data_IF_564035377254
#
_entry.id   IF_564035377254
#
_cell.length_a   1.000
_cell.length_b   1.000
_cell.length_c   1.000
_cell.angle_alpha   90.00
_cell.angle_beta   90.00
_cell.angle_gamma   90.00
#
_symmetry.space_group_name_H-M   'P 1'
#
loop_
_entity.id
_entity.type
_entity.pdbx_description
1 polymer ?
#
# COMPACT_ATOMS: atom_id res chain seq x y z
N UNK A 1 42.01 -14.30 6.08
CA UNK A 1 42.81 -15.64 5.39
C UNK A 1 43.33 -15.53 3.99
N UNK A 2 44.00 -15.52 3.38
CA UNK A 2 45.14 -15.28 2.28
C UNK A 2 44.71 -16.43 1.37
N UNK A 3 42.99 -16.12 0.81
CA UNK A 3 42.74 -16.97 -0.50
C UNK A 3 41.84 -16.57 -1.35
N UNK A 4 41.82 -17.76 -2.75
CA UNK A 4 41.63 -17.06 -3.58
C UNK A 4 39.58 -17.69 -3.11
N UNK A 5 38.51 -16.71 -3.42
CA UNK A 5 36.85 -17.12 -2.96
C UNK A 5 36.56 -17.61 -3.97
N UNK A 6 36.92 -18.13 -5.36
CA UNK A 6 36.05 -18.42 -6.23
C UNK A 6 36.79 -19.95 -6.58
N UNK A 7 37.68 -20.02 -6.08
CA UNK A 7 38.73 -21.47 -5.81
C UNK A 7 39.03 -22.10 -4.24
N UNK A 8 38.78 -23.67 -4.45
CA UNK A 8 39.01 -24.39 -3.48
C UNK A 8 40.68 -24.22 -3.00
N UNK A 9 41.52 -23.09 -3.67
CA UNK A 9 42.94 -23.35 -3.51
C UNK A 9 43.14 -22.28 -2.34
N UNK A 10 44.05 -23.09 -1.48
CA UNK A 10 44.51 -22.33 -0.47
C UNK A 10 45.99 -22.09 0.08
N UNK A 11 46.69 -20.17 -0.67
CA UNK A 11 48.50 -20.62 -1.10
C UNK A 11 48.49 -20.57 0.52
N UNK A 12 50.07 -21.46 0.34
CA UNK A 12 50.85 -21.22 1.76
C UNK A 12 51.11 -19.55 2.29
N UNK A 13 51.30 -19.09 2.98
CA UNK A 13 51.52 -18.10 3.58
C UNK A 13 52.28 -17.03 3.54
N UNK A 14 53.94 -18.01 2.76
CA UNK A 14 54.65 -17.01 2.55
C UNK A 14 55.18 -17.33 0.99
N UNK A 15 54.30 -18.00 0.34
CA UNK A 15 54.19 -17.91 -1.00
C UNK A 15 54.08 -16.28 -1.92
N UNK A 16 54.98 -16.49 -3.17
CA UNK A 16 54.34 -15.02 -3.47
C UNK A 16 53.39 -15.41 -4.34
N UNK A 17 52.59 -14.55 -4.67
CA UNK A 17 50.99 -14.78 -4.98
C UNK A 17 50.84 -14.66 -6.76
N UNK A 18 51.56 -14.22 -6.99
CA UNK A 18 52.01 -14.32 -8.75
C UNK A 18 52.45 -15.43 -9.70
N UNK A 19 53.26 -16.27 -8.47
CA UNK A 19 53.45 -17.55 -9.34
C UNK A 19 52.45 -18.75 -8.76
N UNK A 20 51.17 -18.06 -8.13
CA UNK A 20 50.61 -19.39 -7.29
C UNK A 20 48.93 -19.76 -9.00
N UNK A 21 48.62 -20.54 -8.64
CA UNK A 21 48.02 -20.98 -9.68
C UNK A 21 46.41 -19.95 -9.76
N UNK A 22 46.22 -18.95 -8.63
CA UNK A 22 45.32 -18.14 -8.31
C UNK A 22 45.73 -16.75 -9.30
N UNK A 23 46.92 -16.74 -9.21
CA UNK A 23 47.16 -15.52 -10.26
C UNK A 23 46.50 -15.78 -11.64
N UNK A 24 46.29 -16.73 -12.28
CA UNK A 24 46.01 -16.98 -13.60
C UNK A 24 44.71 -17.59 -13.69
N UNK A 25 44.30 -17.64 -12.07
CA UNK A 25 42.67 -17.84 -12.53
C UNK A 25 41.78 -16.77 -13.37
N UNK A 26 41.03 -17.30 -14.02
CA UNK A 26 40.18 -16.82 -15.13
C UNK A 26 39.04 -16.03 -14.69
N UNK A 27 38.70 -15.76 -13.43
CA UNK A 27 38.03 -15.11 -13.28
C UNK A 27 38.40 -13.58 -12.62
N UNK A 28 39.75 -13.66 -12.65
CA UNK A 28 40.66 -12.13 -12.76
C UNK A 28 40.65 -11.67 -14.13
N UNK A 29 40.95 -12.87 -15.16
CA UNK A 29 41.09 -12.12 -16.39
C UNK A 29 39.67 -12.02 -17.37
N UNK A 30 38.85 -11.39 -16.75
CA UNK A 30 37.50 -10.58 -17.21
C UNK A 30 36.71 -11.77 -17.49
N UNK A 31 35.29 -11.67 -17.43
CA UNK A 31 34.68 -10.65 -16.78
C UNK A 31 33.58 -10.68 -15.52
N UNK A 32 33.00 -9.14 -15.36
CA UNK A 32 31.06 -9.18 -15.15
C UNK A 32 30.64 -8.18 -15.73
N UNK A 33 30.04 -8.01 -16.87
CA UNK A 33 28.71 -7.03 -17.53
C UNK A 33 28.91 -5.47 -17.46
N UNK A 34 29.04 -5.06 -18.89
CA UNK A 34 28.95 -3.71 -19.50
C UNK A 34 27.81 -2.92 -18.32
N UNK A 35 28.27 -2.10 -17.56
CA UNK A 35 27.15 -1.13 -17.48
C UNK A 35 27.24 0.10 -18.68
N UNK A 36 26.22 -0.07 -19.61
CA UNK A 36 25.85 0.96 -20.84
C UNK A 36 26.45 2.17 -20.07
N UNK A 37 26.85 2.23 -19.27
CA UNK A 37 27.44 3.85 -18.98
C UNK A 37 28.39 4.00 -18.77
N UNK A 38 29.60 4.30 -19.98
CA UNK A 38 30.79 5.08 -19.79
C UNK A 38 30.59 6.54 -19.35
N UNK A 39 30.48 7.00 -18.17
CA UNK A 39 30.31 8.39 -18.21
C UNK A 39 31.97 7.78 -17.14
N UNK A 40 32.96 9.22 -17.42
CA UNK A 40 34.06 9.57 -16.75
C UNK A 40 33.23 10.58 -14.83
N UNK A 41 34.49 9.64 -14.24
CA UNK A 41 34.09 10.33 -13.39
C UNK A 41 34.04 11.88 -12.84
N UNK A 42 34.53 12.49 -13.78
CA UNK A 42 34.85 13.93 -13.43
C UNK A 42 33.09 14.30 -14.48
N UNK A 43 32.69 13.45 -15.05
CA UNK A 43 30.98 13.76 -15.89
C UNK A 43 30.31 13.90 -14.49
N UNK A 44 30.40 12.77 -13.17
CA UNK A 44 29.91 12.79 -12.38
C UNK A 44 29.67 14.18 -11.23
N UNK A 45 30.53 15.05 -12.07
CA UNK A 45 30.30 16.96 -10.93
C UNK A 45 30.07 17.18 -11.99
N UNK A 46 30.11 17.40 -13.11
CA UNK A 46 28.90 18.15 -14.00
C UNK A 46 27.42 17.29 -14.59
N UNK A 47 27.23 15.85 -14.04
CA UNK A 47 26.23 15.78 -14.18
C UNK A 47 25.09 16.52 -13.68
N UNK A 48 23.81 17.46 -14.17
CA UNK A 48 23.22 18.61 -13.75
C UNK A 48 22.17 17.33 -12.90
N UNK A 49 22.75 17.49 -11.80
CA UNK A 49 21.55 16.75 -9.97
C UNK A 49 20.19 16.68 -10.82
N UNK A 50 20.04 15.29 -10.94
CA UNK A 50 18.43 15.45 -11.63
C UNK A 50 17.22 16.28 -10.38
N UNK A 51 16.74 17.49 -11.48
CA UNK A 51 15.87 18.72 -11.22
C UNK A 51 15.08 17.78 -9.90
N UNK A 52 15.20 18.37 -9.04
CA UNK A 52 14.40 18.48 -7.54
C UNK A 52 12.74 18.10 -8.12
N UNK A 53 12.70 17.27 -8.65
CA UNK A 53 11.27 16.76 -9.37
C UNK A 53 10.02 17.79 -8.28
N UNK A 54 9.55 18.30 -8.83
CA UNK A 54 8.76 19.86 -7.97
C UNK A 54 8.22 18.95 -6.75
N UNK A 55 8.35 19.22 -5.96
CA UNK A 55 7.88 18.43 -4.81
C UNK A 55 6.30 17.53 -5.20
N UNK A 56 5.41 18.71 -4.99
CA UNK A 56 4.22 17.93 -5.84
C UNK A 56 3.69 16.93 -6.55
N UNK A 57 4.93 16.71 -7.79
CA UNK A 57 4.28 15.26 -8.18
C UNK A 57 4.93 14.23 -7.65
N UNK A 58 6.18 14.21 -6.60
CA UNK A 58 6.18 12.90 -6.03
C UNK A 58 5.25 12.69 -4.89
N UNK A 59 4.60 14.07 -3.74
CA UNK A 59 3.12 14.04 -3.34
C UNK A 59 2.19 13.44 -4.10
N UNK A 60 2.17 13.98 -5.32
CA UNK A 60 0.83 13.26 -5.99
C UNK A 60 1.12 12.31 -6.29
N UNK A 61 2.08 11.37 -6.60
CA UNK A 61 2.06 9.58 -6.61
C UNK A 61 2.20 9.00 -5.25
N UNK A 62 2.71 9.16 -4.22
CA UNK A 62 2.62 8.84 -3.25
C UNK A 62 1.07 8.44 -2.54
N UNK A 63 0.24 9.96 -2.10
CA UNK A 63 -1.43 9.89 -2.30
C UNK A 63 -1.95 8.96 -3.40
N UNK A 64 -1.32 9.07 -4.46
CA UNK A 64 -2.58 8.16 -5.41
C UNK A 64 -1.90 6.51 -5.12
N UNK A 65 -0.78 6.08 -4.76
CA UNK A 65 -0.78 4.48 -4.23
C UNK A 65 -1.44 4.54 -2.60
N UNK A 66 -1.42 5.70 -1.67
CA UNK A 66 -2.19 5.26 -0.50
C UNK A 66 -3.45 5.30 -0.52
N UNK A 67 -3.99 6.62 -1.72
CA UNK A 67 -5.40 6.18 -1.96
C UNK A 67 -5.75 4.87 -2.55
N UNK A 68 -5.08 4.40 -3.61
CA UNK A 68 -5.52 2.75 -4.08
C UNK A 68 -5.32 1.82 -2.97
N UNK A 69 -4.45 2.09 -2.22
CA UNK A 69 -3.78 0.73 -1.19
C UNK A 69 -5.68 0.89 -0.13
N UNK A 70 -5.92 2.19 0.52
CA UNK A 70 -6.77 2.57 0.84
C UNK A 70 -8.06 1.87 0.32
N UNK A 71 -8.50 2.09 -0.95
CA UNK A 71 -10.06 1.78 -1.72
C UNK A 71 -9.59 0.48 -1.92
N UNK A 72 -8.80 -0.24 -2.16
CA UNK A 72 -8.87 -1.78 -2.71
C UNK A 72 -8.89 -2.72 -1.15
N UNK A 73 -8.13 -1.95 -0.06
CA UNK A 73 -8.72 -2.17 1.38
C UNK A 73 -10.29 -2.19 1.68
N UNK A 74 -11.08 -1.45 1.45
CA UNK A 74 -12.60 -0.91 1.32
C UNK A 74 -12.87 -1.47 0.84
N UNK A 75 -12.66 -2.06 -0.80
CA UNK A 75 -13.35 -2.69 -1.63
C UNK A 75 -13.26 -4.70 -0.68
N UNK A 76 -12.03 -5.05 -0.29
CA UNK A 76 -12.03 -5.83 0.42
C UNK A 76 -12.76 -6.18 1.46
N UNK A 77 -12.84 -5.49 1.88
CA UNK A 77 -13.78 -5.37 3.48
C UNK A 77 -15.45 -5.57 2.75
N UNK A 78 -15.31 -4.43 1.96
CA UNK A 78 -16.81 -4.55 1.50
C UNK A 78 -17.43 -6.17 1.10
N UNK A 79 -16.80 -6.89 0.58
CA UNK A 79 -16.75 -7.96 -0.45
C UNK A 79 -16.79 -9.07 1.08
N UNK A 80 -16.01 -9.15 1.92
CA UNK A 80 -15.90 -9.97 3.28
C UNK A 80 -17.30 -9.54 3.93
N UNK A 81 -17.92 -8.40 3.72
CA UNK A 81 -19.03 -7.89 4.43
C UNK A 81 -20.45 -9.03 3.46
N UNK A 82 -20.11 -8.94 2.36
CA UNK A 82 -21.17 -9.78 1.38
C UNK A 82 -21.40 -10.98 1.64
N UNK A 83 -20.19 -11.37 1.87
CA UNK A 83 -20.04 -12.73 1.77
C UNK A 83 -20.81 -13.44 3.66
N UNK A 84 -20.73 -12.72 4.64
CA UNK A 84 -21.04 -12.63 6.19
C UNK A 84 -22.63 -12.66 6.29
N UNK A 85 -22.66 -11.09 5.61
CA UNK A 85 -24.41 -11.03 5.69
C UNK A 85 -24.77 -10.10 4.46
N UNK A 86 -25.29 -10.94 3.84
CA UNK A 86 -26.00 -10.42 2.92
C UNK A 86 -27.06 -9.67 2.90
N UNK A 87 -27.51 -9.52 4.08
CA UNK A 87 -28.85 -8.87 4.36
C UNK A 87 -28.27 -7.69 4.71
N UNK A 88 -27.56 -7.06 5.47
CA UNK A 88 -26.43 -5.68 6.04
C UNK A 88 -25.99 -5.21 5.28
N UNK A 89 -25.42 -6.46 3.76
CA UNK A 89 -25.19 -5.43 2.28
C UNK A 89 -26.04 -4.86 1.38
N UNK A 90 -27.55 -5.40 1.58
CA UNK A 90 -28.33 -4.83 0.78
C UNK A 90 -29.15 -3.71 1.55
N UNK A 91 -28.81 -3.39 2.43
CA UNK A 91 -29.10 -2.24 3.17
C UNK A 91 -28.20 -0.89 3.46
N UNK A 92 -26.85 -1.52 3.40
CA UNK A 92 -25.95 -0.50 3.09
C UNK A 92 -25.98 -0.26 1.39
N UNK A 93 -26.33 -0.86 0.91
CA UNK A 93 -26.24 -0.87 -1.19
C UNK A 93 -27.61 0.31 -1.06
N UNK A 94 -28.91 0.02 -0.67
CA UNK A 94 -30.19 0.39 -0.86
C UNK A 94 -29.93 2.19 0.21
N UNK A 95 -28.92 2.56 1.09
CA UNK A 95 -28.95 3.61 1.49
C UNK A 95 -28.16 4.33 0.50
N UNK A 96 -27.13 3.56 0.11
CA UNK A 96 -26.37 4.50 -0.57
C UNK A 96 -26.82 4.81 -2.03
N UNK A 97 -27.30 3.70 -2.27
CA UNK A 97 -28.25 4.18 -4.05
C UNK A 97 -29.75 5.47 -3.16
N UNK A 98 -30.04 5.29 -2.36
CA UNK A 98 -31.43 6.16 -1.65
C UNK A 98 -31.21 7.12 -0.50
N UNK A 99 -29.89 7.62 -0.35
CA UNK A 99 -29.07 8.45 0.81
C UNK A 99 -30.99 9.08 1.75
N UNK A 100 -31.80 9.38 1.14
CA UNK A 100 -33.16 10.18 1.51
C UNK A 100 -33.77 9.91 2.27
N UNK A 101 -33.80 8.01 2.39
CA UNK A 101 -34.41 6.88 3.05
C UNK A 101 -33.78 7.18 4.43
N UNK A 102 -35.26 7.42 5.40
CA UNK A 102 -35.25 7.34 6.50
C UNK A 102 -34.95 6.03 6.93
N UNK A 103 -34.34 5.89 8.20
CA UNK A 103 -34.27 4.14 8.81
C UNK A 103 -35.18 3.58 8.79
N UNK A 104 -36.64 4.28 9.42
CA UNK A 104 -37.79 3.73 9.26
C UNK A 104 -38.36 2.77 7.90
N UNK A 105 -38.08 4.03 6.81
CA UNK A 105 -39.02 3.47 5.57
C UNK A 105 -37.63 2.39 4.98
N UNK A 106 -36.45 2.06 5.26
CA UNK A 106 -35.47 0.97 5.57
C UNK A 106 -36.18 -0.23 5.97
N UNK A 107 -36.78 0.35 6.95
CA UNK A 107 -37.40 -1.00 7.98
C UNK A 107 -38.35 -1.50 7.56
N UNK A 108 -39.04 -0.32 6.57
CA UNK A 108 -40.47 -1.11 6.47
C UNK A 108 -40.43 -1.83 4.67
N UNK A 109 -39.13 -1.61 3.74
CA UNK A 109 -39.04 -2.18 2.89
C UNK A 109 -38.56 -3.59 2.85
N UNK A 110 -37.50 -3.70 4.22
CA UNK A 110 -36.76 -4.81 4.49
C UNK A 110 -37.72 -5.73 5.60
N UNK A 111 -39.33 -5.02 5.62
CA UNK A 111 -40.08 -5.94 6.52
C UNK A 111 -39.47 -5.77 8.27
N UNK A 112 -38.41 -5.19 8.97
CA UNK A 112 -37.87 -5.49 9.80
C UNK A 112 -38.29 -4.23 10.87
N UNK A 113 -37.83 -3.96 12.18
CA UNK A 113 -37.55 -3.16 13.08
C UNK A 113 -36.28 -2.17 12.90
N UNK A 114 -36.90 -1.06 12.74
CA UNK A 114 -35.75 -0.09 12.72
C UNK A 114 -34.18 -0.16 13.46
N UNK A 115 -34.68 -1.13 14.70
CA UNK A 115 -33.39 -0.87 15.61
C UNK A 115 -32.27 -2.21 14.65
N UNK A 116 -32.97 -2.86 14.01
CA UNK A 116 -32.17 -3.92 13.18
C UNK A 116 -31.30 -3.08 12.12
N UNK A 117 -32.30 -2.49 11.43
CA UNK A 117 -31.50 -1.51 10.00
C UNK A 117 -29.94 -0.95 11.07
N UNK A 118 -30.64 -0.09 11.96
CA UNK A 118 -29.05 0.65 13.04
C UNK A 118 -28.25 -0.42 13.38
N UNK A 119 -28.48 -1.80 13.84
CA UNK A 119 -27.29 -2.31 14.03
C UNK A 119 -26.73 -3.04 12.80
N UNK A 120 -27.46 -3.40 11.75
CA UNK A 120 -26.51 -3.43 10.54
C UNK A 120 -25.66 -2.54 10.10
N UNK A 121 -26.05 -1.44 10.02
CA UNK A 121 -25.24 -0.24 9.37
C UNK A 121 -24.08 0.11 10.61
N UNK A 122 -24.59 0.21 11.64
CA UNK A 122 -23.40 0.19 12.87
C UNK A 122 -22.46 -0.62 12.84
N UNK A 123 -22.32 -2.30 12.48
CA UNK A 123 -21.94 -2.96 12.42
C UNK A 123 -20.82 -3.20 11.21
N UNK A 124 -21.52 -2.82 9.76
CA UNK A 124 -20.26 -2.46 9.08
C UNK A 124 -20.10 -1.11 8.80
N UNK A 125 -20.24 0.07 9.44
CA UNK A 125 -19.76 0.84 9.93
C UNK A 125 -18.09 0.77 11.10
N UNK A 126 -18.47 -0.31 11.65
CA UNK A 126 -17.51 -0.57 12.83
C UNK A 126 -16.22 -1.65 11.87
N UNK A 127 -16.59 -2.08 10.74
CA UNK A 127 -15.79 -3.16 10.22
C UNK A 127 -15.06 -2.37 9.09
N UNK A 128 -15.67 -1.37 8.62
CA UNK A 128 -15.18 0.15 7.71
C UNK A 128 -15.84 1.29 7.86
N UNK A 129 -14.81 2.05 8.73
CA UNK A 129 -15.11 3.09 9.04
C UNK A 129 -15.32 4.34 8.15
N UNK A 130 -14.52 4.11 6.81
CA UNK A 130 -14.55 5.11 5.76
C UNK A 130 -15.62 4.91 5.27
N UNK A 131 -16.78 3.94 5.49
CA UNK A 131 -18.27 4.60 5.01
C UNK A 131 -18.76 5.41 5.78
N UNK A 132 -18.48 5.83 6.81
CA UNK A 132 -18.90 7.30 7.83
C UNK A 132 -19.18 8.29 6.88
N UNK A 133 -17.95 8.51 6.09
CA UNK A 133 -18.35 9.90 5.23
C UNK A 133 -19.52 9.88 4.14
N UNK A 134 -19.76 8.23 3.61
CA UNK A 134 -21.10 8.02 2.88
C UNK A 134 -22.42 8.11 3.42
N UNK A 135 -22.55 7.73 4.54
CA UNK A 135 -23.82 7.83 5.35
C UNK A 135 -23.94 8.53 6.37
N UNK A 136 -24.93 9.58 6.06
CA UNK A 136 -24.97 10.84 6.80
C UNK A 136 -24.84 10.88 8.33
N UNK A 137 -24.33 11.25 8.77
CA UNK A 137 -24.10 11.22 10.04
C UNK A 137 -25.22 11.80 11.23
N UNK A 138 -25.67 11.34 12.09
CA UNK A 138 -26.63 12.15 12.63
C UNK A 138 -26.15 13.19 13.61
N UNK A 139 -26.60 14.31 12.95
CA UNK A 139 -26.41 15.59 13.63
C UNK A 139 -26.95 15.18 14.97
N UNK A 140 -25.51 14.84 16.27
CA UNK A 140 -26.44 14.97 17.34
C UNK A 140 -26.97 16.16 17.19
N UNK A 141 -27.78 16.41 17.62
CA UNK A 141 -28.70 17.35 17.75
C UNK A 141 -28.27 17.84 19.44
N UNK A 142 -28.00 19.21 19.10
CA UNK A 142 -27.13 19.14 20.74
C UNK A 142 -28.39 20.18 21.31
N UNK A 143 -28.87 18.98 22.08
CA UNK A 143 -30.24 20.08 23.06
C UNK A 143 -29.40 20.57 23.76
N UNK A 144 -30.23 21.71 23.52
CA UNK A 144 -29.53 23.32 23.95
C UNK A 144 -30.16 22.85 25.43
N UNK A 145 -29.63 22.94 26.65
CA UNK A 145 -30.63 22.73 27.57
C UNK A 145 -30.78 24.23 28.00
N UNK A 146 -32.18 24.61 27.58
CA UNK A 146 -33.07 25.50 28.15
C UNK A 146 -33.04 25.22 29.71
N UNK A 147 -32.37 25.75 30.88
CA UNK A 147 -32.65 25.92 32.17
C UNK A 147 -33.96 27.20 32.02
#
# INVERSE_FOLDING_TARGET
MFGCHNCSHRPQKDENYEETPCARCRAAMDPAVMSDFAMDPEDLNTMPVEEEYPDEVLKDRYCRADMAEAVSQTAKTILRLKTRSHSACRILEMKIDRPELSYSQLAEIFSCRKQNIQYHLHKILSACPELGYLLPARKKSRRTARR
#
